data_IF_879695731296
#
_entry.id   IF_879695731296
#
_cell.length_a   1.000
_cell.length_b   1.000
_cell.length_c   1.000
_cell.angle_alpha   90.00
_cell.angle_beta   90.00
_cell.angle_gamma   90.00
#
_symmetry.space_group_name_H-M   'P 1'
#
loop_
_entity.id
_entity.type
_entity.pdbx_description
1 polymer ?
#
# COMPACT_ATOMS: atom_id res chain seq x y z
N UNK A 1 -31.91 19.01 -2.41
CA UNK A 1 -32.23 18.59 -1.42
C UNK A 1 -32.72 16.41 -2.48
N UNK A 2 -31.43 15.89 -2.75
CA UNK A 2 -31.70 14.81 -3.55
C UNK A 2 -32.48 13.56 -2.49
N UNK A 3 -33.86 13.44 -2.68
CA UNK A 3 -34.41 12.28 -1.90
C UNK A 3 -33.99 11.41 -3.05
N UNK A 4 -33.08 10.25 -1.59
CA UNK A 4 -32.59 8.83 -2.67
C UNK A 4 -33.99 7.82 -2.49
N UNK A 5 -34.61 8.33 -3.18
CA UNK A 5 -35.73 6.81 -3.40
C UNK A 5 -35.71 5.60 -2.99
N UNK A 6 -36.44 5.31 -1.97
CA UNK A 6 -36.50 3.76 -1.15
C UNK A 6 -36.09 2.82 -2.38
N UNK A 7 -34.84 2.40 -2.22
CA UNK A 7 -34.50 1.27 -2.37
C UNK A 7 -35.65 0.35 -2.35
N UNK A 8 -36.32 0.02 -3.41
CA UNK A 8 -37.51 -1.63 -3.54
C UNK A 8 -36.52 -2.82 -3.49
N UNK A 9 -36.14 -3.24 -1.95
CA UNK A 9 -35.08 -4.53 -2.74
C UNK A 9 -35.61 -5.60 -3.13
N UNK A 10 -35.22 -5.74 -4.21
CA UNK A 10 -35.71 -7.54 -4.30
C UNK A 10 -35.13 -8.23 -2.74
N UNK A 11 -35.86 -9.12 -2.87
CA UNK A 11 -35.67 -10.17 -1.84
C UNK A 11 -33.94 -10.16 -1.84
N UNK A 12 -33.15 -10.07 -0.67
CA UNK A 12 -32.07 -10.21 -1.01
C UNK A 12 -31.01 -11.52 -1.14
N UNK A 13 -32.49 -12.91 -1.10
CA UNK A 13 -32.54 -14.29 -1.58
C UNK A 13 -32.72 -14.41 -3.31
N UNK A 14 -32.49 -13.39 -3.90
CA UNK A 14 -33.10 -13.62 -5.14
C UNK A 14 -31.36 -12.66 -5.76
N UNK A 15 -31.11 -11.66 -5.74
CA UNK A 15 -29.94 -11.24 -5.89
C UNK A 15 -28.61 -12.20 -6.41
N UNK A 16 -28.25 -12.69 -5.44
CA UNK A 16 -27.38 -13.94 -4.97
C UNK A 16 -27.64 -15.37 -5.18
N UNK A 17 -28.63 -15.39 -5.92
CA UNK A 17 -28.81 -16.79 -5.97
C UNK A 17 -28.63 -17.53 -7.49
N UNK A 18 -28.05 -18.61 -7.47
CA UNK A 18 -27.98 -18.82 -9.00
C UNK A 18 -28.98 -19.56 -9.86
N UNK A 19 -30.22 -19.51 -8.94
CA UNK A 19 -31.32 -19.59 -9.54
C UNK A 19 -31.88 -18.40 -10.58
N UNK A 20 -31.08 -17.39 -10.32
CA UNK A 20 -32.02 -16.18 -10.64
C UNK A 20 -31.11 -15.60 -12.01
N UNK A 21 -31.36 -15.21 -12.65
CA UNK A 21 -30.52 -14.09 -13.80
C UNK A 21 -30.66 -12.89 -13.35
N UNK A 22 -30.03 -11.82 -13.42
CA UNK A 22 -29.88 -10.11 -13.10
C UNK A 22 -29.43 -9.88 -14.51
N UNK A 23 -29.98 -8.76 -14.99
CA UNK A 23 -29.89 -8.04 -15.80
C UNK A 23 -29.87 -6.87 -16.23
N UNK A 24 -28.79 -5.72 -16.23
CA UNK A 24 -29.36 -4.42 -16.44
C UNK A 24 -30.13 -3.84 -17.55
N UNK A 25 -31.34 -3.18 -16.97
CA UNK A 25 -31.73 -2.13 -17.88
C UNK A 25 -32.14 -0.92 -17.76
N UNK A 26 -32.17 -0.37 -19.07
CA UNK A 26 -32.42 1.35 -19.22
C UNK A 26 -33.88 1.17 -19.16
N UNK A 27 -34.68 2.03 -18.64
CA UNK A 27 -35.79 2.08 -18.34
C UNK A 27 -36.73 3.63 -18.55
N UNK A 28 -38.01 4.10 -18.79
CA UNK A 28 -38.33 5.17 -18.59
C UNK A 28 -40.01 4.99 -18.31
N UNK A 29 -40.38 6.02 -17.31
CA UNK A 29 -41.31 5.53 -16.61
C UNK A 29 -41.70 4.73 -15.16
N UNK A 30 -42.74 4.41 -14.84
CA UNK A 30 -43.06 3.88 -13.62
C UNK A 30 -42.51 2.37 -13.69
N UNK A 31 -41.05 2.24 -14.23
CA UNK A 31 -40.79 0.25 -13.88
C UNK A 31 -41.58 -0.82 -12.90
N UNK A 32 -41.41 -0.02 -11.79
CA UNK A 32 -42.01 -0.62 -10.78
C UNK A 32 -43.21 -0.75 -10.83
N UNK A 33 -44.16 -0.18 -10.56
CA UNK A 33 -45.64 -0.44 -10.99
C UNK A 33 -45.26 -1.65 -11.72
N UNK A 34 -45.36 -1.10 -13.12
CA UNK A 34 -44.79 -2.29 -14.35
C UNK A 34 -44.76 -3.56 -14.22
N UNK A 35 -43.32 -4.09 -13.37
CA UNK A 35 -42.85 -5.30 -12.78
C UNK A 35 -43.55 -5.55 -11.49
N UNK A 36 -44.40 -5.04 -10.63
CA UNK A 36 -44.84 -5.50 -9.42
C UNK A 36 -46.37 -6.27 -10.00
N UNK A 37 -47.10 -5.99 -11.25
CA UNK A 37 -47.77 -6.47 -11.84
C UNK A 37 -47.78 -8.16 -12.33
N UNK A 38 -46.10 -8.70 -11.97
CA UNK A 38 -45.74 -9.98 -12.69
C UNK A 38 -44.79 -10.61 -11.74
N UNK A 39 -45.13 -11.34 -11.06
CA UNK A 39 -44.73 -12.06 -9.69
C UNK A 39 -43.36 -13.22 -10.11
N UNK A 40 -43.01 -13.18 -11.32
CA UNK A 40 -41.88 -13.91 -11.78
C UNK A 40 -40.41 -12.72 -12.04
N UNK A 41 -41.24 -11.53 -11.59
CA UNK A 41 -39.75 -10.90 -12.38
C UNK A 41 -39.81 -9.54 -10.83
N UNK A 42 -38.47 -9.31 -10.37
CA UNK A 42 -37.85 -8.35 -9.68
C UNK A 42 -37.35 -7.04 -9.85
N UNK A 43 -37.59 -6.40 -10.00
CA UNK A 43 -36.58 -4.79 -9.99
C UNK A 43 -35.73 -4.40 -9.20
N UNK A 44 -34.53 -3.82 -9.21
CA UNK A 44 -34.10 -3.13 -8.01
C UNK A 44 -33.38 -1.59 -8.48
N UNK A 45 -34.00 -0.54 -8.38
CA UNK A 45 -33.73 0.71 -9.30
C UNK A 45 -32.16 0.77 -8.91
N UNK A 46 -31.48 1.48 -10.01
CA UNK A 46 -30.04 1.96 -9.28
C UNK A 46 -29.97 3.54 -9.65
N UNK A 47 -30.70 4.21 -10.52
CA UNK A 47 -30.84 6.09 -10.82
C UNK A 47 -32.27 5.85 -11.65
N UNK A 48 -32.44 7.31 -11.95
CA UNK A 48 -33.17 7.58 -13.15
C UNK A 48 -33.56 7.10 -14.30
N UNK A 49 -33.01 6.18 -14.48
CA UNK A 49 -32.11 5.51 -15.98
C UNK A 49 -32.20 4.42 -16.00
N UNK A 50 -31.25 3.75 -14.87
CA UNK A 50 -31.22 2.18 -15.04
C UNK A 50 -31.46 1.31 -13.78
N UNK A 51 -32.10 0.65 -14.28
CA UNK A 51 -32.34 -0.63 -13.08
C UNK A 51 -31.97 -2.09 -13.02
N UNK A 52 -32.10 -3.11 -12.01
CA UNK A 52 -31.21 -4.17 -12.48
C UNK A 52 -32.98 -4.96 -12.16
N UNK A 53 -33.15 -6.03 -13.55
CA UNK A 53 -34.08 -6.81 -13.66
C UNK A 53 -33.95 -8.24 -13.67
N UNK A 54 -34.33 -8.73 -12.21
CA UNK A 54 -34.24 -9.88 -11.55
C UNK A 54 -35.33 -10.89 -11.98
N UNK A 55 -35.23 -12.17 -12.85
CA UNK A 55 -35.85 -13.27 -12.93
C UNK A 55 -35.70 -14.86 -13.14
N UNK A 56 -36.19 -15.45 -12.95
CA UNK A 56 -35.66 -17.23 -12.08
C UNK A 56 -35.63 -17.85 -13.69
N UNK A 57 -34.27 -18.07 -13.82
CA UNK A 57 -32.91 -18.77 -14.92
C UNK A 57 -34.18 -20.17 -15.65
N UNK A 58 -34.48 -20.07 -17.03
CA UNK A 58 -34.97 -21.34 -17.17
C UNK A 58 -34.38 -22.40 -17.85
N UNK A 59 -32.96 -21.79 -17.97
CA UNK A 59 -31.81 -22.40 -18.42
C UNK A 59 -31.64 -22.15 -20.15
N UNK A 60 -32.82 -21.56 -20.56
CA UNK A 60 -32.39 -21.38 -22.05
C UNK A 60 -32.04 -19.52 -21.53
N UNK A 61 -32.51 -18.90 -20.83
CA UNK A 61 -31.99 -17.38 -21.03
C UNK A 61 -32.39 -16.73 -21.68
N UNK A 62 -33.90 -16.54 -22.80
CA UNK A 62 -33.92 -16.07 -23.71
C UNK A 62 -34.81 -14.95 -23.19
N UNK A 63 -33.69 -13.47 -23.50
CA UNK A 63 -34.08 -12.42 -22.87
C UNK A 63 -35.07 -11.82 -23.84
N UNK A 64 -34.93 -11.82 -25.07
CA UNK A 64 -35.35 -11.05 -26.76
C UNK A 64 -37.18 -11.56 -25.82
N UNK A 65 -37.59 -12.45 -24.86
CA UNK A 65 -39.52 -12.59 -24.65
C UNK A 65 -39.55 -11.65 -23.52
N UNK A 66 -38.75 -11.08 -22.94
CA UNK A 66 -38.63 -10.21 -22.19
C UNK A 66 -39.44 -9.46 -22.63
N UNK A 67 -40.79 -8.78 -22.49
CA UNK A 67 -41.67 -7.23 -22.83
C UNK A 67 -42.15 -6.40 -21.73
N UNK A 68 -41.79 -5.53 -21.57
CA UNK A 68 -42.34 -4.59 -20.67
C UNK A 68 -42.03 -2.75 -21.84
N UNK A 69 -42.95 -2.03 -21.34
CA UNK A 69 -43.51 -1.19 -21.84
C UNK A 69 -42.44 -0.21 -21.39
N UNK A 70 -41.76 0.22 -19.91
CA UNK A 70 -40.83 0.44 -19.70
C UNK A 70 -39.57 0.56 -19.91
N UNK A 71 -39.21 -0.89 -20.59
CA UNK A 71 -37.97 -0.98 -20.57
C UNK A 71 -37.44 -0.47 -21.85
N UNK A 72 -36.79 0.46 -21.84
CA UNK A 72 -35.89 0.72 -23.23
C UNK A 72 -34.95 -0.03 -23.80
N UNK A 73 -34.23 -0.22 -22.94
CA UNK A 73 -33.18 -1.37 -23.76
C UNK A 73 -32.76 -2.64 -22.15
N UNK A 74 -32.35 -3.43 -22.82
CA UNK A 74 -32.26 -4.53 -22.01
C UNK A 74 -30.32 -4.93 -21.98
N UNK A 75 -29.20 -4.79 -21.56
CA UNK A 75 -27.93 -4.98 -21.90
C UNK A 75 -28.07 -6.80 -21.63
N UNK A 76 -27.39 -7.60 -22.09
CA UNK A 76 -27.10 -9.21 -22.74
C UNK A 76 -25.71 -8.88 -21.11
N UNK A 77 -26.34 -9.91 -20.35
CA UNK A 77 -24.96 -10.19 -19.09
C UNK A 77 -23.69 -10.19 -19.54
N UNK A 78 -22.47 -9.74 -19.26
CA UNK A 78 -21.48 -8.84 -19.39
C UNK A 78 -20.90 -9.80 -17.88
N UNK A 79 -19.86 -10.86 -18.11
CA UNK A 79 -19.16 -10.96 -17.02
C UNK A 79 -17.52 -10.29 -17.16
N UNK A 80 -17.10 -10.13 -16.07
CA UNK A 80 -15.91 -9.45 -15.62
C UNK A 80 -15.09 -10.24 -14.75
N UNK A 81 -13.76 -10.49 -14.83
CA UNK A 81 -12.59 -11.22 -14.28
C UNK A 81 -11.75 -9.84 -13.38
N UNK A 82 -11.34 -10.34 -12.71
CA UNK A 82 -9.90 -9.69 -12.19
C UNK A 82 -9.12 -9.44 -12.93
N UNK A 83 -8.46 -8.65 -13.76
CA UNK A 83 -7.17 -8.32 -13.84
C UNK A 83 -6.14 -8.38 -13.33
N UNK A 84 -5.61 -9.54 -13.62
CA UNK A 84 -4.05 -8.91 -12.61
C UNK A 84 -3.31 -9.27 -13.68
N UNK A 85 -2.76 -7.91 -14.31
CA UNK A 85 -1.62 -7.96 -15.47
C UNK A 85 0.05 -7.91 -13.86
N UNK A 86 0.65 -9.17 -14.22
CA UNK A 86 1.98 -9.19 -13.66
C UNK A 86 2.88 -7.56 -13.40
N UNK A 87 3.37 -7.41 -12.43
CA UNK A 87 3.99 -6.33 -12.46
C UNK A 87 5.42 -6.32 -13.33
N UNK A 88 5.84 -7.78 -13.45
CA UNK A 88 6.43 -7.79 -14.53
C UNK A 88 6.29 -7.82 -15.77
N UNK A 89 5.02 -8.20 -16.63
CA UNK A 89 4.77 -7.72 -17.95
C UNK A 89 4.73 -6.22 -18.13
N UNK A 90 3.89 -5.54 -16.91
CA UNK A 90 3.23 -4.07 -16.70
C UNK A 90 4.60 -3.35 -16.84
N UNK A 91 5.44 -4.01 -16.57
CA UNK A 91 7.25 -3.26 -16.13
C UNK A 91 8.18 -3.57 -17.50
N UNK A 92 7.93 -4.70 -18.76
CA UNK A 92 7.95 -5.06 -19.93
C UNK A 92 9.88 -6.05 -19.27
N UNK A 93 9.79 -6.52 -17.65
CA UNK A 93 11.25 -7.37 -16.93
C UNK A 93 11.19 -8.41 -17.93
N UNK A 94 10.52 -8.91 -18.33
CA UNK A 94 10.45 -10.14 -18.55
C UNK A 94 11.35 -10.54 -19.69
N UNK A 95 11.59 -9.57 -21.12
CA UNK A 95 12.93 -9.61 -21.46
C UNK A 95 14.00 -9.36 -20.92
N UNK A 96 14.30 -8.90 -20.15
CA UNK A 96 15.77 -8.93 -19.20
C UNK A 96 16.10 -10.60 -18.49
N UNK A 97 14.77 -11.22 -18.30
CA UNK A 97 14.82 -12.33 -17.62
C UNK A 97 15.14 -13.50 -18.54
N UNK A 98 14.51 -13.11 -19.80
CA UNK A 98 14.48 -14.35 -20.98
C UNK A 98 15.93 -14.45 -22.07
N UNK A 99 16.12 -13.03 -22.23
CA UNK A 99 17.17 -12.63 -23.06
C UNK A 99 18.69 -12.90 -23.41
N UNK A 100 18.79 -13.70 -24.28
CA UNK A 100 20.41 -14.28 -23.95
C UNK A 100 21.34 -13.04 -24.56
N UNK A 101 22.26 -12.57 -24.24
CA UNK A 101 22.79 -13.16 -23.22
C UNK A 101 23.07 -12.46 -21.92
N UNK A 102 21.87 -12.00 -21.47
CA UNK A 102 21.83 -10.92 -20.36
C UNK A 102 20.97 -12.13 -19.63
N UNK A 103 20.40 -12.48 -19.25
CA UNK A 103 19.32 -13.72 -18.25
C UNK A 103 19.55 -12.79 -17.55
N UNK A 104 18.98 -11.87 -16.31
CA UNK A 104 19.34 -11.14 -15.32
C UNK A 104 17.92 -11.63 -14.22
N UNK A 105 18.57 -12.36 -13.63
CA UNK A 105 17.51 -12.88 -12.30
C UNK A 105 18.14 -12.69 -11.01
N UNK A 106 18.49 -11.65 -11.02
CA UNK A 106 19.07 -11.34 -9.69
C UNK A 106 20.02 -12.27 -8.86
N UNK A 107 20.61 -13.14 -9.28
CA UNK A 107 21.38 -14.07 -9.07
C UNK A 107 22.82 -13.92 -8.70
N UNK A 108 23.33 -13.77 -7.19
CA UNK A 108 24.42 -12.84 -7.05
C UNK A 108 24.72 -11.92 -5.77
N UNK A 109 23.12 -11.17 -6.49
CA UNK A 109 22.55 -9.76 -5.87
C UNK A 109 21.94 -10.28 -4.39
N UNK A 110 21.94 -9.07 -3.52
CA UNK A 110 21.10 -9.09 -2.24
C UNK A 110 20.36 -8.23 -2.18
N UNK A 111 19.07 -8.35 -1.80
CA UNK A 111 18.07 -7.66 -1.94
C UNK A 111 18.06 -7.55 -0.58
N UNK A 112 17.25 -6.26 0.02
CA UNK A 112 17.50 -6.01 1.46
C UNK A 112 15.48 -5.29 1.22
N UNK A 113 15.16 -6.41 2.34
CA UNK A 113 13.76 -5.65 2.06
C UNK A 113 13.61 -4.63 3.99
N UNK A 114 12.85 -3.70 4.19
CA UNK A 114 12.51 -2.99 5.23
C UNK A 114 10.98 -3.00 5.58
N UNK A 115 10.17 -3.92 6.08
CA UNK A 115 8.95 -4.20 6.03
C UNK A 115 8.03 -4.58 7.36
N UNK A 116 7.48 -5.23 7.15
CA UNK A 116 6.01 -5.79 8.32
C UNK A 116 6.75 -7.13 8.68
N UNK A 117 7.91 -7.49 7.62
CA UNK A 117 8.51 -9.30 7.81
C UNK A 117 8.52 -10.13 6.94
N UNK A 118 8.31 -11.27 6.97
CA UNK A 118 8.24 -11.96 5.20
C UNK A 118 7.72 -13.53 5.60
N UNK A 119 7.05 -13.99 5.49
CA UNK A 119 6.42 -15.88 5.42
C UNK A 119 7.66 -16.61 5.17
N UNK A 120 8.64 -16.84 5.60
CA UNK A 120 9.82 -17.31 5.10
C UNK A 120 9.51 -19.03 4.90
N UNK A 121 8.40 -19.62 5.44
CA UNK A 121 8.10 -20.48 4.92
C UNK A 121 7.40 -20.84 3.43
N UNK A 122 7.10 -20.05 2.98
CA UNK A 122 6.51 -19.83 1.90
C UNK A 122 7.85 -20.29 1.02
N UNK A 123 7.52 -21.21 -0.24
CA UNK A 123 8.17 -22.25 -1.36
C UNK A 123 8.92 -20.82 -2.08
N UNK A 124 8.23 -20.09 -2.19
CA UNK A 124 8.38 -18.92 -3.41
C UNK A 124 9.84 -17.98 -2.93
N UNK A 125 10.03 -18.33 -1.85
CA UNK A 125 12.00 -17.53 -1.20
C UNK A 125 12.77 -18.57 -0.91
N UNK A 126 12.35 -20.06 -1.25
CA UNK A 126 13.34 -20.82 -1.49
C UNK A 126 14.17 -21.48 -2.90
N UNK A 127 15.40 -22.00 -2.71
CA UNK A 127 15.85 -22.31 -3.62
C UNK A 127 15.31 -23.51 -4.42
N UNK A 128 15.88 -24.25 -5.32
CA UNK A 128 15.24 -25.68 -6.31
C UNK A 128 15.27 -26.41 -5.06
N UNK A 129 16.63 -26.31 -4.11
CA UNK A 129 16.22 -27.80 -3.31
C UNK A 129 15.51 -27.71 -2.02
N UNK A 130 14.94 -26.45 -2.19
CA UNK A 130 13.64 -25.90 -0.93
C UNK A 130 14.36 -25.32 0.24
N UNK A 131 15.89 -25.14 -0.04
CA UNK A 131 16.45 -24.22 1.18
C UNK A 131 16.18 -23.25 0.72
N UNK A 132 16.27 -22.14 2.22
CA UNK A 132 15.82 -20.73 1.83
C UNK A 132 16.99 -19.61 1.33
N UNK A 133 16.29 -18.74 0.25
CA UNK A 133 17.12 -18.10 0.02
C UNK A 133 17.18 -16.42 0.83
N UNK A 134 17.16 -16.75 1.88
CA UNK A 134 16.77 -15.50 2.75
C UNK A 134 18.33 -15.41 3.62
N UNK A 135 19.51 -14.58 3.71
CA UNK A 135 20.41 -14.81 4.23
C UNK A 135 20.17 -14.21 5.97
N UNK A 136 19.58 -13.54 6.16
CA UNK A 136 18.65 -13.61 7.43
C UNK A 136 17.21 -12.20 7.51
N UNK A 137 16.55 -12.64 8.56
CA UNK A 137 15.51 -12.02 9.27
C UNK A 137 15.69 -11.06 10.52
N UNK A 138 16.14 -10.35 10.58
CA UNK A 138 16.16 -9.12 11.25
C UNK A 138 14.81 -8.00 11.88
N UNK A 139 14.28 -9.46 13.03
CA UNK A 139 12.82 -8.71 13.97
C UNK A 139 13.37 -7.72 14.61
N UNK A 140 12.90 -6.56 15.15
CA UNK A 140 13.05 -5.62 15.49
C UNK A 140 11.71 -5.80 16.65
N UNK A 141 10.55 -6.40 16.99
CA UNK A 141 9.88 -6.81 17.44
C UNK A 141 10.01 -7.62 18.44
N UNK A 142 11.15 -8.82 18.58
CA UNK A 142 11.50 -9.91 19.00
C UNK A 142 12.74 -9.35 20.05
N UNK A 143 12.36 -9.52 20.93
CA UNK A 143 13.36 -8.85 22.57
C UNK A 143 15.07 -10.24 22.30
N UNK A 144 15.98 -9.64 21.99
CA UNK A 144 17.17 -11.08 22.31
C UNK A 144 17.50 -10.91 23.53
N UNK A 145 18.17 -12.40 23.82
CA UNK A 145 18.67 -13.09 24.89
C UNK A 145 20.01 -13.08 24.85
N UNK A 146 20.61 -12.27 23.93
CA UNK A 146 21.94 -12.06 23.66
C UNK A 146 22.24 -10.64 23.18
N UNK A 147 23.24 -9.89 23.73
CA UNK A 147 23.31 -8.23 23.28
C UNK A 147 24.17 -8.89 21.79
N UNK A 148 23.59 -8.44 21.21
CA UNK A 148 24.52 -7.80 19.74
C UNK A 148 24.71 -6.50 19.37
N UNK A 149 25.55 -6.44 19.52
CA UNK A 149 26.50 -4.90 19.41
C UNK A 149 26.69 -4.39 18.03
N UNK A 150 25.80 -4.98 16.69
CA UNK A 150 25.52 -4.80 15.60
C UNK A 150 24.20 -4.16 15.57
N UNK A 151 23.25 -4.60 16.14
CA UNK A 151 21.72 -3.88 16.37
C UNK A 151 21.49 -3.42 17.17
N UNK A 152 20.54 -2.15 17.43
CA UNK A 152 19.97 -1.75 18.39
C UNK A 152 18.77 -2.05 19.59
N UNK A 153 18.14 -3.06 18.63
CA UNK A 153 16.87 -4.24 18.68
C UNK A 153 16.61 -5.27 18.20
N UNK A 154 16.17 -6.42 18.72
CA UNK A 154 15.44 -7.03 17.95
C UNK A 154 16.31 -8.16 18.13
N UNK A 155 16.25 -9.59 16.97
CA UNK A 155 16.80 -10.30 17.04
C UNK A 155 16.86 -10.68 15.45
N UNK A 156 18.47 -11.24 15.06
CA UNK A 156 18.92 -11.55 13.62
C UNK A 156 18.49 -13.49 13.63
N UNK A 157 17.98 -13.51 12.89
CA UNK A 157 17.64 -14.92 12.98
C UNK A 157 18.69 -15.57 11.19
N UNK A 158 19.77 -16.33 11.04
CA UNK A 158 20.42 -16.07 9.66
C UNK A 158 19.94 -17.90 9.20
N UNK A 159 20.43 -17.75 8.24
CA UNK A 159 19.87 -18.57 6.85
C UNK A 159 20.00 -20.32 7.38
N UNK A 160 21.04 -20.88 8.05
CA UNK A 160 21.13 -21.92 9.22
C UNK A 160 19.79 -21.91 9.90
N UNK A 161 19.30 -20.76 11.06
CA UNK A 161 17.94 -20.99 11.72
C UNK A 161 17.02 -21.24 11.20
N UNK A 162 16.81 -20.34 9.92
CA UNK A 162 15.47 -20.49 9.04
C UNK A 162 15.55 -21.99 8.41
N UNK A 163 16.67 -22.48 7.94
CA UNK A 163 16.73 -24.04 7.45
C UNK A 163 15.88 -24.92 8.61
N UNK A 164 17.03 -25.31 9.61
CA UNK A 164 16.40 -25.13 10.63
C UNK A 164 15.24 -25.38 11.55
N UNK A 165 14.49 -23.87 10.88
CA UNK A 165 12.58 -23.83 11.12
C UNK A 165 12.17 -24.33 10.24
N UNK A 166 12.62 -24.27 8.73
CA UNK A 166 11.78 -25.16 7.44
C UNK A 166 11.87 -26.71 7.85
N UNK A 167 12.93 -27.16 8.11
CA UNK A 167 13.25 -28.54 8.14
C UNK A 167 12.10 -29.22 9.39
N UNK A 168 12.00 -28.45 10.60
CA UNK A 168 11.07 -29.12 11.29
C UNK A 168 9.57 -28.56 11.29
N UNK A 169 9.50 -27.74 10.26
CA UNK A 169 7.84 -27.67 9.67
C UNK A 169 7.80 -28.49 8.66
N UNK A 170 8.74 -28.86 7.63
CA UNK A 170 8.19 -29.97 6.88
C UNK A 170 8.08 -31.86 7.26
N UNK A 171 8.78 -31.66 9.32
CA UNK A 171 8.48 -32.89 9.71
C UNK A 171 7.15 -33.02 10.52
N UNK A 172 6.28 -31.84 10.77
CA UNK A 172 4.99 -31.64 10.94
C UNK A 172 5.37 -30.97 12.67
N UNK A 173 6.61 -30.51 12.81
CA UNK A 173 6.73 -29.66 14.03
C UNK A 173 6.29 -28.34 13.79
N UNK A 174 6.89 -27.54 14.75
CA UNK A 174 6.34 -25.70 14.75
C UNK A 174 7.56 -25.27 14.38
N UNK A 175 7.63 -24.53 13.24
CA UNK A 175 8.71 -23.70 13.08
C UNK A 175 9.20 -22.76 13.98
N UNK A 176 8.25 -22.14 14.68
CA UNK A 176 8.17 -20.84 15.20
C UNK A 176 8.69 -20.59 16.42
N UNK A 177 9.34 -22.26 16.87
CA UNK A 177 10.08 -23.04 18.05
C UNK A 177 11.55 -21.57 17.82
N UNK A 178 11.61 -22.47 16.54
CA UNK A 178 13.42 -21.92 16.30
C UNK A 178 13.19 -20.67 15.66
N UNK A 179 12.40 -20.08 14.70
CA UNK A 179 12.48 -18.41 14.28
C UNK A 179 11.22 -17.68 14.23
N UNK A 180 10.61 -17.54 15.92
CA UNK A 180 9.75 -17.18 15.65
C UNK A 180 8.90 -15.38 14.91
N UNK A 181 9.75 -15.40 13.72
CA UNK A 181 9.35 -14.16 13.44
C UNK A 181 8.42 -14.33 12.30
N UNK A 182 6.90 -13.35 12.44
CA UNK A 182 6.02 -13.48 11.48
C UNK A 182 5.33 -12.35 10.67
N UNK A 183 5.13 -12.56 9.39
CA UNK A 183 4.41 -11.14 9.22
C UNK A 183 2.98 -11.27 9.25
N UNK A 184 2.17 -10.82 10.25
CA UNK A 184 1.07 -10.73 10.78
C UNK A 184 0.16 -9.65 9.79
N UNK A 185 0.57 -9.00 9.23
CA UNK A 185 0.19 -7.63 8.23
C UNK A 185 -0.28 -8.11 6.37
N UNK A 186 1.31 -9.10 6.42
CA UNK A 186 1.18 -9.62 5.14
C UNK A 186 1.86 -8.86 3.73
N UNK A 187 2.16 -7.60 4.48
CA UNK A 187 2.32 -6.39 3.35
C UNK A 187 3.93 -7.02 2.60
N UNK A 188 4.55 -6.81 3.87
CA UNK A 188 6.62 -7.23 3.56
C UNK A 188 6.35 -8.47 2.90
N UNK A 189 5.35 -9.39 2.98
CA UNK A 189 5.64 -10.87 2.14
C UNK A 189 5.28 -10.76 1.09
N UNK A 190 3.88 -10.00 0.74
CA UNK A 190 3.41 -9.44 -0.93
C UNK A 190 4.22 -8.75 -1.53
N UNK A 191 5.53 -8.09 -0.79
CA UNK A 191 6.51 -7.08 -1.36
C UNK A 191 7.57 -8.20 -1.63
N UNK A 192 7.82 -8.71 -1.00
CA UNK A 192 8.97 -9.75 -0.85
C UNK A 192 8.91 -10.53 -2.72
N UNK A 193 7.14 -10.80 -2.75
CA UNK A 193 7.26 -11.76 -3.28
C UNK A 193 6.90 -11.31 -5.12
N UNK A 194 6.63 -9.82 -5.10
CA UNK A 194 6.83 -9.20 -6.50
C UNK A 194 8.31 -8.83 -6.66
N UNK A 195 9.04 -8.49 -5.91
CA UNK A 195 10.69 -8.69 -6.18
C UNK A 195 11.16 -10.33 -6.36
N UNK A 196 11.19 -11.35 -5.51
CA UNK A 196 11.89 -12.48 -5.47
C UNK A 196 10.98 -13.62 -5.46
N UNK A 197 9.46 -13.74 -5.78
CA UNK A 197 9.10 -15.07 -5.70
C UNK A 197 9.87 -15.68 -7.29
N UNK A 198 9.68 -17.56 -6.64
CA UNK A 198 9.89 -18.12 -7.80
C UNK A 198 9.65 -18.42 -8.88
N UNK A 199 7.94 -18.48 -8.45
CA UNK A 199 6.95 -18.94 -9.27
C UNK A 199 7.04 -20.06 -9.59
N UNK A 200 6.66 -20.63 -8.37
CA UNK A 200 6.22 -22.20 -8.19
C UNK A 200 4.83 -22.42 -8.08
N UNK A 201 4.12 -21.66 -7.61
CA UNK A 201 2.83 -22.37 -6.99
C UNK A 201 1.35 -21.59 -7.59
N UNK A 202 2.22 -19.98 -8.30
CA UNK A 202 0.87 -18.87 -8.47
C UNK A 202 1.47 -18.63 -9.55
N UNK A 203 2.20 -19.23 -10.73
CA UNK A 203 2.72 -18.54 -11.57
C UNK A 203 3.71 -16.68 -12.07
N UNK A 204 3.25 -16.22 -10.61
CA UNK A 204 3.88 -15.02 -10.40
C UNK A 204 5.04 -15.29 -10.06
N UNK A 205 6.14 -14.94 -11.21
CA UNK A 205 7.27 -15.01 -11.07
C UNK A 205 8.05 -13.55 -10.73
N UNK A 206 8.71 -13.22 -9.67
CA UNK A 206 9.35 -12.30 -9.25
C UNK A 206 10.22 -11.66 -10.28
N UNK A 207 10.54 -9.71 -10.09
CA UNK A 207 11.36 -9.42 -10.67
C UNK A 207 12.71 -9.70 -10.99
N UNK A 208 12.76 -10.46 -9.43
CA UNK A 208 14.44 -11.11 -9.63
C UNK A 208 14.41 -12.22 -8.88
N UNK A 209 13.79 -13.67 -9.67
CA UNK A 209 13.69 -14.61 -8.47
C UNK A 209 14.76 -15.40 -8.15
N UNK A 210 16.23 -15.23 -8.27
CA UNK A 210 16.82 -16.14 -8.11
C UNK A 210 18.01 -15.15 -6.84
N UNK A 211 17.67 -13.73 -6.37
CA UNK A 211 18.47 -13.00 -5.57
C UNK A 211 18.50 -13.94 -4.36
N UNK A 212 19.35 -13.18 -3.21
CA UNK A 212 19.38 -13.16 -1.90
C UNK A 212 18.53 -12.57 -1.37
N UNK A 213 17.93 -12.82 -0.21
CA UNK A 213 17.02 -11.54 0.69
C UNK A 213 17.51 -11.43 1.77
N UNK A 214 17.28 -10.15 2.37
CA UNK A 214 17.89 -9.69 4.06
C UNK A 214 16.38 -8.79 4.49
N UNK A 215 15.68 -9.79 5.34
CA UNK A 215 14.96 -9.17 5.38
C UNK A 215 14.66 -8.27 6.38
N UNK A 216 14.07 -6.98 7.16
CA UNK A 216 13.68 -6.50 8.00
C UNK A 216 12.57 -6.15 8.53
N UNK A 217 11.70 -6.95 9.54
CA UNK A 217 10.52 -6.52 10.33
C UNK A 217 11.06 -5.52 10.88
N UNK A 218 10.08 -4.36 11.15
CA UNK A 218 10.37 -3.03 12.02
C UNK A 218 8.88 -3.28 12.94
N UNK A 219 9.76 -2.77 13.98
CA UNK A 219 8.89 -2.29 15.17
C UNK A 219 7.99 -1.21 14.81
N UNK A 220 7.00 -1.58 15.17
CA UNK A 220 5.75 0.08 15.51
C UNK A 220 6.14 0.67 16.33
N UNK A 221 6.25 2.41 16.56
CA UNK A 221 6.22 3.53 17.56
C UNK A 221 4.90 3.10 17.69
N UNK A 222 4.60 2.75 19.05
CA UNK A 222 3.37 3.06 19.59
C UNK A 222 3.25 4.10 21.17
N UNK A 223 4.34 5.00 20.70
CA UNK A 223 4.19 6.31 20.88
C UNK A 223 3.27 7.25 20.31
N UNK A 224 4.37 7.02 18.50
CA UNK A 224 3.56 7.85 17.45
C UNK A 224 1.76 7.21 17.43
N UNK A 225 2.07 6.36 17.45
CA UNK A 225 0.27 5.70 17.15
C UNK A 225 -0.94 6.06 18.30
N UNK A 226 -0.21 5.93 19.65
CA UNK A 226 -1.46 6.92 20.63
C UNK A 226 -1.29 7.99 20.38
N UNK A 227 0.05 8.63 20.20
CA UNK A 227 -0.51 10.44 19.64
C UNK A 227 -1.40 10.71 18.92
N UNK A 228 -1.01 9.89 17.82
CA UNK A 228 -2.10 10.09 16.72
C UNK A 228 -3.23 9.16 16.51
N UNK A 229 -3.57 8.67 17.28
CA UNK A 229 -4.76 8.17 17.13
C UNK A 229 -4.90 7.08 16.34
N UNK A 230 -4.10 6.78 15.94
CA UNK A 230 -4.22 5.93 14.34
C UNK A 230 -3.88 4.25 14.54
N UNK A 231 -4.90 3.99 13.91
CA UNK A 231 -4.78 2.35 14.40
C UNK A 231 -3.53 1.64 12.85
N UNK A 232 -3.41 2.61 12.10
CA UNK A 232 -2.26 2.32 10.67
C UNK A 232 -0.99 2.18 11.59
N UNK A 233 0.20 1.16 11.43
CA UNK A 233 1.63 0.94 11.83
C UNK A 233 2.31 1.66 12.13
N UNK A 234 2.85 2.89 12.09
CA UNK A 234 3.45 4.18 11.93
C UNK A 234 4.98 3.37 12.80
N UNK A 235 6.23 3.72 11.82
CA UNK A 235 7.56 3.15 11.69
C UNK A 235 8.52 4.79 12.08
N UNK A 236 9.06 4.50 13.18
CA UNK A 236 10.28 5.91 13.46
C UNK A 236 11.11 5.59 12.79
N UNK A 237 11.65 6.87 11.88
CA UNK A 237 12.98 7.49 11.28
C UNK A 237 14.16 6.76 11.71
N UNK A 238 14.27 6.76 13.10
CA UNK A 238 15.93 6.18 13.50
C UNK A 238 15.92 4.86 13.48
N UNK A 239 14.86 4.21 12.97
CA UNK A 239 14.80 2.89 13.25
C UNK A 239 15.19 2.43 11.30
N UNK A 240 15.03 3.32 10.37
CA UNK A 240 15.34 3.33 9.15
C UNK A 240 17.28 3.38 9.06
N UNK A 241 17.58 4.90 9.68
CA UNK A 241 18.81 4.60 9.70
C UNK A 241 19.57 3.32 10.25
N UNK A 242 19.03 2.83 11.02
CA UNK A 242 19.92 1.73 11.55
C UNK A 242 19.59 0.31 10.91
N UNK A 243 18.35 0.41 10.12
CA UNK A 243 18.27 -0.83 9.41
C UNK A 243 19.09 -0.50 7.70
N UNK A 244 18.99 0.33 6.77
CA UNK A 244 20.06 0.65 6.16
C UNK A 244 21.17 0.20 6.94
N UNK A 245 22.02 1.15 7.48
CA UNK A 245 23.77 0.96 7.61
C UNK A 245 23.72 -0.97 7.55
N UNK A 246 22.77 -1.29 8.92
CA UNK A 246 22.96 -3.00 8.90
C UNK A 246 22.91 -3.76 7.92
N UNK A 247 21.98 -3.31 6.85
CA UNK A 247 21.85 -4.13 5.52
C UNK A 247 22.91 -4.03 5.12
N UNK A 248 23.32 -2.34 4.67
CA UNK A 248 24.67 -2.14 3.94
C UNK A 248 25.92 -3.05 4.54
N UNK A 249 26.52 -3.04 5.99
CA UNK A 249 27.36 -3.99 6.61
C UNK A 249 27.39 -5.46 5.98
N UNK A 250 25.64 -5.87 6.41
CA UNK A 250 25.63 -7.08 6.04
C UNK A 250 25.85 -7.33 4.22
N UNK A 251 25.83 -6.76 3.67
CA UNK A 251 25.86 -6.85 2.01
C UNK A 251 27.90 -6.71 2.20
N UNK A 252 28.32 -5.79 2.53
CA UNK A 252 29.54 -5.41 2.54
C UNK A 252 30.19 -7.01 3.24
N UNK A 253 30.15 -7.65 4.19
CA UNK A 253 30.54 -8.57 4.62
C UNK A 253 29.94 -10.12 3.73
N UNK A 254 29.17 -10.23 3.31
CA UNK A 254 28.77 -11.03 2.21
C UNK A 254 29.38 -11.13 0.92
N UNK A 255 30.20 -9.73 0.83
CA UNK A 255 30.81 -9.21 -0.64
C UNK A 255 30.08 -9.40 -1.85
N UNK A 256 28.20 -8.95 -1.69
CA UNK A 256 27.47 -8.82 -2.74
C UNK A 256 27.18 -7.36 -2.95
N UNK A 257 26.86 -7.14 -4.03
CA UNK A 257 25.71 -5.87 -4.47
C UNK A 257 24.59 -5.84 -3.58
N UNK A 258 24.25 -4.74 -3.10
CA UNK A 258 22.78 -4.77 -2.62
C UNK A 258 21.95 -3.83 -3.03
N UNK A 259 20.44 -4.31 -3.30
CA UNK A 259 19.43 -3.57 -3.69
C UNK A 259 19.04 -3.30 -2.55
N UNK A 260 18.73 -2.20 -1.93
CA UNK A 260 17.77 -1.75 -0.96
C UNK A 260 16.25 -1.31 -1.43
N UNK A 261 15.31 -2.18 -1.13
CA UNK A 261 14.06 -2.13 -1.01
C UNK A 261 12.94 -1.20 -0.33
N UNK A 262 12.69 0.15 -0.26
CA UNK A 262 12.00 0.60 1.24
C UNK A 262 10.57 0.96 0.72
N UNK A 263 9.22 0.47 0.75
CA UNK A 263 8.09 0.53 0.40
C UNK A 263 7.62 0.96 1.51
N UNK A 264 8.06 2.14 2.06
CA UNK A 264 7.66 3.27 2.77
C UNK A 264 7.89 4.50 2.86
N UNK A 265 6.99 5.82 3.18
CA UNK A 265 6.82 6.84 2.66
C UNK A 265 6.26 7.87 4.25
N UNK A 266 6.48 9.19 3.77
CA UNK A 266 6.04 9.82 4.82
C UNK A 266 5.30 10.88 4.00
N UNK A 267 4.26 11.78 4.81
CA UNK A 267 3.90 13.36 4.06
C UNK A 267 4.77 14.42 4.59
N UNK A 268 5.51 14.25 5.72
CA UNK A 268 6.44 15.11 6.15
C UNK A 268 7.69 15.88 5.44
N UNK A 269 7.83 16.75 5.53
CA UNK A 269 9.48 17.23 4.49
C UNK A 269 8.98 18.30 3.01
N UNK A 270 9.79 18.73 2.85
CA UNK A 270 9.82 19.56 1.56
C UNK A 270 9.79 18.98 0.00
N UNK A 271 9.40 17.66 -0.14
CA UNK A 271 9.15 16.86 -1.51
C UNK A 271 10.28 16.85 -2.34
N UNK A 272 11.52 17.47 -2.05
CA UNK A 272 12.62 17.96 -2.72
C UNK A 272 13.68 17.10 -2.92
N UNK A 273 13.78 16.06 -1.76
CA UNK A 273 14.72 15.09 -1.48
C UNK A 273 16.31 15.67 -0.45
N UNK A 274 15.80 16.79 -0.06
CA UNK A 274 17.02 17.28 0.37
C UNK A 274 16.54 16.77 2.83
N UNK A 275 15.65 15.97 2.80
CA UNK A 275 15.79 15.89 4.44
C UNK A 275 16.69 15.08 4.99
N UNK A 276 16.99 14.95 6.44
CA UNK A 276 18.34 14.33 6.24
C UNK A 276 18.50 12.36 6.44
N UNK A 277 17.03 11.90 6.08
CA UNK A 277 17.17 10.54 5.87
C UNK A 277 17.50 10.27 4.19
N UNK A 278 17.19 11.58 3.52
CA UNK A 278 17.40 11.56 1.73
C UNK A 278 19.25 11.67 1.80
N UNK A 279 19.36 12.72 2.32
CA UNK A 279 21.02 12.98 2.40
C UNK A 279 22.02 11.47 2.84
N UNK A 280 20.99 11.25 3.64
CA UNK A 280 22.09 9.93 4.17
C UNK A 280 22.06 8.60 3.15
N UNK A 281 20.66 8.65 2.81
CA UNK A 281 20.54 7.60 1.37
C UNK A 281 21.44 8.05 0.19
N UNK A 282 21.39 9.37 0.13
CA UNK A 282 22.27 9.69 -1.20
C UNK A 282 23.58 9.29 -0.92
N UNK A 283 24.33 9.90 0.42
CA UNK A 283 25.68 9.02 0.67
C UNK A 283 25.65 7.35 0.27
N UNK A 284 24.64 6.83 1.26
CA UNK A 284 25.05 5.61 0.63
C UNK A 284 25.13 5.10 -0.74
N UNK A 285 24.20 5.38 -1.08
CA UNK A 285 23.87 5.25 -3.05
C UNK A 285 25.15 5.87 -3.26
N UNK A 286 26.37 6.54 -3.04
CA UNK A 286 27.39 6.69 -3.59
C UNK A 286 28.41 5.75 -3.64
N UNK A 287 28.15 4.58 -2.99
CA UNK A 287 28.70 3.44 -2.35
C UNK A 287 28.87 2.61 -3.80
N UNK A 288 29.82 2.09 -4.65
CA UNK A 288 29.75 0.61 -5.69
C UNK A 288 28.89 -0.23 -5.26
N UNK A 289 27.62 -0.64 -6.07
CA UNK A 289 27.18 -1.78 -5.85
C UNK A 289 26.31 -1.84 -5.24
N UNK A 290 25.53 -0.78 -4.41
CA UNK A 290 24.69 -0.32 -3.53
C UNK A 290 23.09 0.99 -4.68
N UNK A 291 22.28 0.21 -4.46
CA UNK A 291 21.20 0.95 -5.17
C UNK A 291 19.87 1.23 -4.24
N UNK A 292 19.50 2.23 -4.30
CA UNK A 292 18.21 2.35 -3.27
C UNK A 292 16.90 2.43 -4.45
N UNK A 293 15.73 1.83 -4.04
CA UNK A 293 14.11 1.96 -4.62
C UNK A 293 13.05 2.04 -3.27
N UNK A 294 12.12 3.02 -3.82
CA UNK A 294 11.51 3.08 -3.04
C UNK A 294 10.17 3.52 -3.98
N UNK A 295 9.00 3.50 -3.40
CA UNK A 295 7.68 3.83 -3.75
C UNK A 295 7.47 5.24 -4.00
N UNK A 296 6.54 5.57 -4.78
CA UNK A 296 6.19 7.10 -4.39
C UNK A 296 4.89 7.41 -3.88
N UNK A 297 3.99 6.16 -3.01
CA UNK A 297 3.00 6.48 -2.00
C UNK A 297 1.91 6.27 -2.51
N UNK A 298 0.70 6.11 -1.81
CA UNK A 298 -0.34 5.62 -2.13
C UNK A 298 -1.56 6.65 -2.27
N UNK A 299 -1.03 7.97 -1.65
CA UNK A 299 -1.71 8.93 -1.33
C UNK A 299 -1.91 10.21 -2.71
N UNK A 300 -2.16 9.44 -3.93
CA UNK A 300 -1.99 10.76 -4.58
C UNK A 300 -3.17 11.64 -4.90
N UNK A 301 -4.25 10.97 -4.29
CA UNK A 301 -5.67 11.30 -4.81
C UNK A 301 -6.44 12.21 -3.08
N UNK A 302 -5.13 12.37 -1.83
CA UNK A 302 -5.64 12.21 -1.01
C UNK A 302 -5.87 14.19 0.05
N UNK A 303 -5.19 14.41 -1.48
CA UNK A 303 -5.24 16.05 -1.23
C UNK A 303 -4.39 16.76 -0.42
N UNK A 304 -3.72 16.05 0.24
CA UNK A 304 -2.22 16.61 1.40
C UNK A 304 -1.35 17.63 1.29
N UNK A 305 -1.18 17.65 -0.37
CA UNK A 305 0.03 18.55 -0.67
C UNK A 305 -0.75 19.36 -1.74
N UNK A 306 -0.09 20.69 -1.98
CA UNK A 306 -0.36 21.66 -2.68
C UNK A 306 1.41 22.05 -2.43
N UNK A 307 1.34 22.95 -3.91
CA UNK A 307 2.10 23.70 -4.23
C UNK A 307 2.01 25.26 -4.98
N UNK A 308 2.80 26.28 -5.20
CA UNK A 308 2.54 27.10 -5.87
C UNK A 308 3.92 27.93 -5.70
N UNK A 309 3.57 29.04 -6.88
CA UNK A 309 4.69 30.24 -6.64
C UNK A 309 4.13 31.47 -6.47
N UNK A 310 4.99 32.05 -5.75
CA UNK A 310 4.75 33.94 -4.93
C UNK A 310 5.86 34.45 -6.23
N UNK A 311 5.78 35.43 -7.13
CA UNK A 311 6.47 35.84 -8.51
C UNK A 311 7.16 37.12 -7.78
N UNK A 312 6.45 37.52 -6.92
CA UNK A 312 6.91 39.00 -6.24
C UNK A 312 6.87 39.10 -4.71
N UNK A 313 7.86 40.18 -4.10
CA UNK A 313 7.59 40.78 -3.46
C UNK A 313 6.39 41.00 -2.53
N UNK A 314 5.56 40.89 -1.54
CA UNK A 314 4.45 41.26 -1.25
C UNK A 314 3.32 40.30 -1.91
N UNK A 315 3.36 39.77 -2.66
CA UNK A 315 2.52 38.87 -3.34
C UNK A 315 1.84 37.88 -2.25
N UNK A 316 0.34 37.64 -2.20
CA UNK A 316 -0.27 37.15 -1.41
C UNK A 316 -1.02 35.79 -2.28
N UNK A 317 -1.19 34.28 -1.65
CA UNK A 317 -2.13 33.92 -1.87
C UNK A 317 -2.56 33.10 -1.27
N UNK A 318 -3.59 32.61 -0.92
CA UNK A 318 -4.46 31.48 0.36
C UNK A 318 -4.95 29.84 0.13
N UNK A 319 -4.49 29.10 0.81
CA UNK A 319 -4.29 28.05 1.01
C UNK A 319 -5.79 27.58 1.67
N UNK A 320 -6.88 26.72 0.79
CA UNK A 320 -7.66 26.46 1.94
C UNK A 320 -7.52 24.96 2.77
N UNK A 321 -7.77 24.80 3.57
CA UNK A 321 -7.05 23.89 4.53
C UNK A 321 -8.84 22.94 5.29
N UNK A 322 -8.87 22.12 4.83
CA UNK A 322 -10.21 21.10 5.23
C UNK A 322 -9.81 19.97 6.33
N UNK A 323 -10.63 20.52 7.61
CA UNK A 323 -10.13 19.83 8.89
C UNK A 323 -11.35 18.77 8.66
N UNK A 324 -11.13 17.12 8.85
CA UNK A 324 -12.34 16.39 9.31
C UNK A 324 -12.96 16.44 10.48
N UNK A 325 -14.19 16.50 11.10
CA UNK A 325 -14.58 16.30 12.28
C UNK A 325 -14.21 15.01 13.02
N UNK A 326 -13.14 14.21 12.64
CA UNK A 326 -12.73 12.96 13.56
C UNK A 326 -11.48 13.38 13.42
N UNK A 327 -10.88 14.53 13.14
CA UNK A 327 -9.16 14.99 13.58
C UNK A 327 -9.06 15.86 15.01
N UNK A 328 -8.23 14.93 15.64
CA UNK A 328 -7.79 15.77 16.85
C UNK A 328 -6.82 16.99 16.59
N UNK A 329 -6.01 16.11 15.96
CA UNK A 329 -4.50 17.03 15.27
C UNK A 329 -4.34 16.85 14.39
N UNK A 330 -3.68 18.49 14.03
CA UNK A 330 -3.17 18.21 12.37
C UNK A 330 -1.90 19.04 12.29
N UNK A 331 -0.73 18.57 11.25
CA UNK A 331 0.39 18.99 10.86
C UNK A 331 0.54 19.53 10.33
N UNK A 332 0.49 20.97 9.60
CA UNK A 332 0.35 21.10 8.35
C UNK A 332 2.63 22.11 8.48
N UNK A 333 3.01 21.63 7.41
CA UNK A 333 4.55 21.81 7.29
C UNK A 333 4.85 23.35 5.64
N UNK A 334 5.10 24.48 5.96
CA UNK A 334 5.57 25.28 5.09
C UNK A 334 6.69 25.47 4.54
N UNK A 335 6.66 24.77 3.07
CA UNK A 335 8.21 24.91 2.76
C UNK A 335 8.35 25.75 2.01
N UNK A 336 9.50 26.61 2.25
CA UNK A 336 9.94 28.07 1.49
C UNK A 336 11.30 27.55 0.69
N UNK A 337 11.52 27.91 -0.84
CA UNK A 337 13.39 27.68 -0.90
C UNK A 337 14.10 29.14 -0.62
N UNK A 338 15.15 29.11 0.09
CA UNK A 338 15.92 30.08 0.44
C UNK A 338 16.42 30.32 -1.08
N UNK A 339 17.00 32.11 -0.79
CA UNK A 339 17.12 32.88 0.26
C UNK A 339 15.78 33.33 0.71
N UNK A 340 14.54 32.91 -0.20
CA UNK A 340 13.25 33.37 0.23
C UNK A 340 12.68 33.46 1.98
N UNK A 341 11.84 34.68 2.49
CA UNK A 341 11.46 34.71 3.55
C UNK A 341 9.77 34.66 2.95
N UNK A 342 9.09 33.82 3.38
CA UNK A 342 8.03 34.12 3.87
C UNK A 342 6.94 34.30 5.46
N UNK A 343 6.02 35.02 4.81
CA UNK A 343 5.03 35.13 6.50
C UNK A 343 3.85 34.46 6.17
N UNK A 344 3.40 33.91 7.46
CA UNK A 344 2.08 33.03 7.37
C UNK A 344 0.82 33.71 8.23
N UNK A 345 -0.66 33.99 7.82
CA UNK A 345 -1.41 33.65 8.47
C UNK A 345 -2.77 32.93 8.37
N UNK A 346 -3.07 32.46 9.37
CA UNK A 346 -4.36 31.69 9.53
C UNK A 346 -5.47 32.08 10.02
N UNK A 347 -6.36 32.21 9.09
CA UNK A 347 -8.07 32.23 9.42
C UNK A 347 -8.65 31.24 9.64
N UNK A 348 -9.56 31.36 10.64
CA UNK A 348 -10.49 30.27 11.12
C UNK A 348 -11.81 30.33 10.16
N UNK A 349 -12.84 29.38 10.18
CA UNK A 349 -13.87 29.52 9.49
C UNK A 349 -14.74 30.62 10.17
N UNK A 350 -15.18 31.15 11.08
CA UNK A 350 -15.35 31.71 12.12
C UNK A 350 -14.93 34.00 11.26
N UNK A 351 -13.56 33.52 10.67
CA UNK A 351 -13.42 34.89 10.42
C UNK A 351 -11.65 35.48 11.33
N UNK A 352 -12.07 34.99 12.64
CA UNK A 352 -11.04 35.44 13.17
C UNK A 352 -9.39 34.72 12.47
N UNK A 353 -8.27 35.55 12.96
CA UNK A 353 -6.67 35.77 12.29
C UNK A 353 -5.70 35.57 13.12
N UNK A 354 -4.71 35.01 13.02
CA UNK A 354 -3.23 35.20 14.09
C UNK A 354 -2.88 36.52 13.42
N UNK A 355 -3.09 36.96 12.38
CA UNK A 355 -2.36 38.16 12.11
C UNK A 355 -1.08 37.12 11.24
N UNK A 356 -0.09 38.09 10.84
CA UNK A 356 0.97 37.69 10.28
C UNK A 356 2.04 37.30 11.02
N UNK A 357 2.57 36.49 10.91
CA UNK A 357 3.04 35.38 11.81
C UNK A 357 4.37 35.47 11.13
N UNK A 358 5.67 36.05 11.20
CA UNK A 358 6.83 35.92 10.58
C UNK A 358 7.67 34.36 10.74
N UNK A 359 8.52 34.18 9.88
CA UNK A 359 9.41 32.84 10.44
C UNK A 359 10.64 33.14 11.13
N UNK A 360 10.29 33.01 12.19
CA UNK A 360 11.38 33.09 13.35
C UNK A 360 12.01 32.06 13.61
N UNK A 361 13.32 31.53 13.51
CA UNK A 361 13.95 30.43 13.72
C UNK A 361 13.36 30.49 15.86
N UNK A 362 13.17 28.96 15.49
CA UNK A 362 12.69 28.59 16.72
C UNK A 362 11.35 29.69 17.63
N UNK A 363 11.08 30.28 17.41
CA UNK A 363 10.21 30.65 18.08
C UNK A 363 8.71 30.16 17.59
N UNK A 364 7.81 30.24 18.81
CA UNK A 364 6.42 29.72 19.28
C UNK A 364 5.16 30.29 19.11
N UNK A 365 4.37 30.48 18.45
CA UNK A 365 3.24 31.12 18.56
C UNK A 365 2.10 30.35 18.91
N UNK A 366 0.83 30.79 20.08
CA UNK A 366 -0.04 30.15 20.35
C UNK A 366 -1.11 30.94 20.40
N UNK A 367 -1.69 30.68 19.08
CA UNK A 367 -3.17 31.16 18.77
C UNK A 367 -4.43 30.07 19.40
N UNK A 368 -5.91 31.03 20.16
CA UNK A 368 -7.14 30.29 20.34
C UNK A 368 -7.90 30.73 20.11
N UNK A 369 -8.63 30.53 18.35
CA UNK A 369 -9.82 30.57 17.71
C UNK A 369 -10.97 30.31 18.83
N UNK A 370 -12.19 30.90 18.72
CA UNK A 370 -13.25 31.01 19.36
C UNK A 370 -14.12 29.90 18.11
N UNK A 371 -15.12 28.76 18.41
CA UNK A 371 -15.76 28.42 17.09
C UNK A 371 -17.21 28.69 17.87
#
# INVERSE_FOLDING_TARGET
MIKIGNIYSTPKNVFNNDSYLNIVVQYQGDIVEEISKNPDYYVTIINDKYAILSFKSDGNNNIEKIKFDSIVYMKEPEFYTLQSISPIDAAQIRSFQISQPLNLTGKGILVGIVDTGIDYLSEEFMDEYGRTRLHCIWDQTIKSEKEDTRIPSGTVYFSDKINEAINLWRNGGDPYEIVPSKDEVGHGTSMSSIIAARGSKHRLKGVVPECNLAVVKLAEDKIAEKKFKTDVPVYNITSLFTVIQYLYDHAQNEKMPLVLYLPLGTNSGNHKGNGVLEEFIEDMSMNRGVVFVTGVGNEGSERGHVSGKLSYSGEKTSIQLEVTEDMDFLSVEFWIDSPNIMTIEVISPSGENTGITPSIINSKDYYTFIF
#
